data_IF_676281678747
#
_entry.id   IF_676281678747
#
_cell.length_a   1.000
_cell.length_b   1.000
_cell.length_c   1.000
_cell.angle_alpha   90.00
_cell.angle_beta   90.00
_cell.angle_gamma   90.00
#
_symmetry.space_group_name_H-M   'P 1'
#
loop_
_entity.id
_entity.type
_entity.pdbx_description
1 polymer ?
#
# COMPACT_ATOMS: atom_id res chain seq x y z
N UNK A 1 22.38 39.44 5.10
CA UNK A 1 21.68 38.17 4.81
C UNK A 1 21.03 37.70 4.10
N UNK A 2 20.09 38.20 3.22
CA UNK A 2 19.83 38.19 1.73
C UNK A 2 20.98 37.77 0.66
N UNK A 3 21.84 37.88 0.90
CA UNK A 3 23.28 37.56 0.10
C UNK A 3 23.71 36.53 0.62
N UNK A 4 24.11 36.23 1.57
CA UNK A 4 24.30 34.88 2.13
C UNK A 4 23.00 33.88 1.99
N UNK A 5 22.08 33.96 2.37
CA UNK A 5 20.85 33.10 1.29
C UNK A 5 21.04 32.96 0.01
N UNK A 6 21.52 33.77 -0.78
CA UNK A 6 21.35 33.62 -2.50
C UNK A 6 23.04 32.64 -3.02
N UNK A 7 23.35 33.14 -1.84
CA UNK A 7 24.89 32.23 -2.00
C UNK A 7 24.89 30.87 -1.68
N UNK A 8 24.40 30.93 -0.86
CA UNK A 8 23.89 29.26 -0.36
C UNK A 8 23.11 28.53 -0.80
N UNK A 9 21.99 29.21 -1.20
CA UNK A 9 21.23 28.11 -2.04
C UNK A 9 21.73 28.16 -3.19
N UNK A 10 22.49 29.08 -4.10
CA UNK A 10 22.96 29.13 -5.10
C UNK A 10 24.20 27.45 -4.71
N UNK A 11 25.27 27.34 -4.12
CA UNK A 11 26.28 26.65 -3.58
C UNK A 11 25.73 25.07 -3.06
N UNK A 12 24.86 25.00 -3.06
CA UNK A 12 23.77 23.75 -2.39
C UNK A 12 23.41 23.70 -3.76
N UNK A 13 22.64 24.06 -4.67
CA UNK A 13 22.41 23.69 -5.72
C UNK A 13 22.53 23.14 -7.26
N UNK A 14 24.06 23.71 -7.11
CA UNK A 14 24.69 23.22 -8.08
C UNK A 14 25.14 22.04 -8.18
N UNK A 15 25.51 21.40 -6.85
CA UNK A 15 25.55 19.78 -6.82
C UNK A 15 24.90 18.57 -6.68
N UNK A 16 23.51 19.16 -6.07
CA UNK A 16 22.28 17.84 -6.21
C UNK A 16 21.39 18.49 -7.28
N UNK A 17 21.60 19.48 -7.80
CA UNK A 17 20.05 19.64 -8.72
C UNK A 17 19.71 18.97 -10.04
N UNK A 18 21.19 18.31 -10.36
CA UNK A 18 20.94 16.54 -11.68
C UNK A 18 20.25 16.12 -10.67
N UNK A 19 20.77 15.30 -9.64
CA UNK A 19 20.16 14.29 -8.62
C UNK A 19 18.42 14.98 -8.55
N UNK A 20 18.27 15.80 -7.83
CA UNK A 20 16.94 16.67 -7.68
C UNK A 20 16.16 16.80 -8.98
N UNK A 21 16.51 17.52 -10.25
CA UNK A 21 15.94 17.15 -11.93
C UNK A 21 15.53 15.41 -11.88
N UNK A 22 16.30 14.65 -11.97
CA UNK A 22 16.46 13.09 -12.41
C UNK A 22 14.96 12.55 -11.47
N UNK A 23 15.04 13.16 -9.94
CA UNK A 23 14.37 12.31 -9.13
C UNK A 23 12.86 12.76 -9.31
N UNK A 24 12.57 14.41 -9.22
CA UNK A 24 11.61 14.95 -9.55
C UNK A 24 10.69 14.74 -11.01
N UNK A 25 11.64 14.12 -12.00
CA UNK A 25 11.07 13.85 -13.14
C UNK A 25 10.66 12.26 -13.26
N UNK A 26 11.43 11.45 -12.90
CA UNK A 26 10.96 10.09 -12.44
C UNK A 26 9.46 10.42 -11.61
N UNK A 27 9.68 11.00 -10.08
CA UNK A 27 8.45 11.14 -9.42
C UNK A 27 6.87 11.25 -10.31
N UNK A 28 7.70 12.69 -11.07
CA UNK A 28 6.36 12.68 -11.73
C UNK A 28 5.78 11.68 -12.86
N UNK A 29 6.10 10.65 -13.55
CA UNK A 29 6.18 9.65 -14.01
C UNK A 29 5.32 8.44 -13.51
N UNK A 30 6.01 8.53 -12.19
CA UNK A 30 5.07 7.66 -11.45
C UNK A 30 3.91 8.00 -11.01
N UNK A 31 3.65 9.29 -11.00
CA UNK A 31 2.27 9.47 -10.39
C UNK A 31 1.02 9.20 -11.41
N UNK A 32 1.41 8.54 -12.45
CA UNK A 32 0.42 8.05 -13.31
C UNK A 32 0.71 6.46 -14.15
N UNK A 33 1.53 6.07 -13.31
CA UNK A 33 2.17 4.89 -13.65
C UNK A 33 0.80 3.47 -13.77
N UNK A 34 -0.30 3.53 -13.52
CA UNK A 34 -0.81 2.78 -13.16
C UNK A 34 -1.92 2.67 -14.65
N UNK A 35 -2.38 4.21 -14.99
CA UNK A 35 -2.89 4.42 -16.08
C UNK A 35 -2.59 4.29 -17.66
N UNK A 36 -0.92 4.96 -17.89
CA UNK A 36 -0.18 4.69 -18.50
C UNK A 36 -0.29 3.02 -18.80
N UNK A 37 0.30 2.72 -18.01
CA UNK A 37 0.45 0.89 -18.12
C UNK A 37 -0.99 0.49 -18.49
N UNK A 38 -2.40 0.72 -17.67
CA UNK A 38 -3.74 0.26 -18.77
C UNK A 38 -3.50 0.65 -20.47
N UNK A 39 -3.34 1.86 -20.63
CA UNK A 39 -3.14 2.42 -22.19
C UNK A 39 -1.96 1.77 -22.59
N UNK A 40 -1.33 0.93 -21.96
CA UNK A 40 -0.23 0.66 -23.49
C UNK A 40 -0.30 -0.98 -23.10
N UNK A 41 -0.71 -1.82 -22.51
CA UNK A 41 -0.48 -3.49 -22.31
C UNK A 41 -2.30 -3.48 -22.16
N UNK A 42 -3.23 -2.49 -22.46
CA UNK A 42 -5.09 -3.10 -21.72
C UNK A 42 -5.14 -2.94 -20.34
N UNK A 43 -6.23 -2.86 -19.82
CA UNK A 43 -6.46 -3.14 -18.79
C UNK A 43 -6.64 -4.42 -18.16
N UNK A 44 -5.70 -5.62 -17.85
CA UNK A 44 -6.19 -6.60 -17.77
C UNK A 44 -6.89 -6.88 -16.04
N UNK A 45 -7.07 -5.61 -15.58
CA UNK A 45 -7.75 -5.58 -14.01
C UNK A 45 -9.60 -5.38 -14.54
N UNK A 46 -10.11 -5.51 -15.51
CA UNK A 46 -11.30 -5.30 -15.85
C UNK A 46 -12.26 -6.68 -16.89
N UNK A 47 -12.94 -6.70 -16.19
CA UNK A 47 -13.80 -8.27 -16.74
C UNK A 47 -15.39 -7.91 -16.82
N UNK A 48 -15.85 -8.38 -17.63
CA UNK A 48 -17.25 -8.46 -18.26
C UNK A 48 -18.23 -9.77 -17.39
N UNK A 49 -18.82 -8.73 -16.12
CA UNK A 49 -19.49 -9.30 -15.14
C UNK A 49 -20.56 -10.65 -16.36
N UNK A 50 -20.40 -11.72 -16.05
CA UNK A 50 -21.38 -12.96 -16.41
C UNK A 50 -21.86 -13.78 -14.77
N UNK A 51 -22.90 -13.60 -14.67
CA UNK A 51 -23.73 -14.22 -12.88
C UNK A 51 -23.12 -13.95 -12.02
N UNK A 52 -23.07 -14.45 -11.10
CA UNK A 52 -22.37 -14.40 -9.74
C UNK A 52 -20.93 -14.82 -9.50
N UNK A 53 -20.14 -14.07 -8.86
CA UNK A 53 -18.61 -14.23 -8.36
C UNK A 53 -18.99 -16.04 -7.71
N UNK A 54 -17.47 -16.36 -7.91
CA UNK A 54 -17.37 -17.48 -7.95
C UNK A 54 -16.74 -17.22 -5.88
N UNK A 55 -16.80 -18.39 -5.60
CA UNK A 55 -16.40 -18.08 -4.13
C UNK A 55 -14.64 -17.55 -3.51
N UNK A 56 -14.79 -17.44 -2.56
CA UNK A 56 -12.84 -17.19 -2.59
C UNK A 56 -12.08 -18.01 -2.56
N UNK A 57 -12.76 -19.09 -1.68
CA UNK A 57 -11.90 -20.55 -1.25
C UNK A 57 -11.71 -20.90 -3.12
N UNK A 58 -13.11 -21.15 -3.74
CA UNK A 58 -13.06 -21.95 -5.16
C UNK A 58 -11.49 -21.20 -6.30
N UNK A 59 -11.73 -19.77 -6.09
CA UNK A 59 -10.68 -18.81 -6.54
C UNK A 59 -9.35 -19.21 -6.35
N UNK A 60 -9.01 -19.74 -4.66
CA UNK A 60 -7.93 -19.83 -4.15
C UNK A 60 -6.94 -20.93 -4.68
N UNK A 61 -8.42 -21.93 -4.77
CA UNK A 61 -8.39 -23.41 -5.34
C UNK A 61 -7.20 -23.81 -6.11
N UNK A 62 -7.98 -22.85 -7.14
CA UNK A 62 -8.22 -22.83 -9.02
C UNK A 62 -6.76 -22.38 -9.39
N UNK A 63 -6.46 -21.31 -8.70
CA UNK A 63 -5.11 -20.53 -8.86
C UNK A 63 -4.04 -21.32 -8.06
N UNK A 64 -3.98 -22.02 -7.19
CA UNK A 64 -3.04 -22.61 -6.19
C UNK A 64 -2.73 -24.28 -6.70
N UNK A 65 -3.79 -24.49 -7.60
CA UNK A 65 -3.53 -25.73 -8.72
C UNK A 65 -3.00 -25.52 -10.04
N UNK A 66 -2.60 -24.15 -10.16
CA UNK A 66 -1.35 -23.88 -11.14
C UNK A 66 -0.80 -23.58 -11.03
N UNK A 67 -0.23 -23.14 -9.54
CA UNK A 67 0.99 -23.03 -9.15
C UNK A 67 2.60 -23.88 -9.32
N UNK A 68 3.63 -23.53 -9.34
CA UNK A 68 4.71 -24.22 -9.34
C UNK A 68 4.24 -24.62 -7.22
N UNK A 69 5.15 -25.81 -7.14
CA UNK A 69 4.87 -26.64 -5.89
C UNK A 69 5.33 -25.52 -4.61
N UNK A 70 6.58 -24.81 -5.23
CA UNK A 70 6.93 -23.60 -3.94
C UNK A 70 6.70 -22.11 -4.05
N UNK A 71 5.81 -22.16 -4.89
CA UNK A 71 4.45 -21.09 -4.47
C UNK A 71 3.22 -21.13 -4.33
N UNK A 72 2.87 -20.35 -3.17
CA UNK A 72 1.77 -20.54 -2.29
C UNK A 72 0.52 -19.01 -2.70
N UNK A 73 -0.81 -19.23 -2.71
CA UNK A 73 -1.65 -18.17 -2.59
C UNK A 73 -1.67 -17.52 -0.86
N UNK A 74 -1.61 -16.36 -1.11
CA UNK A 74 -1.18 -15.54 0.30
C UNK A 74 -2.25 -14.84 0.19
N UNK A 75 -3.34 -14.54 -0.66
CA UNK A 75 -4.67 -13.70 -0.31
C UNK A 75 -5.18 -13.76 -1.21
N UNK A 76 -6.70 -13.36 -1.09
CA UNK A 76 -7.37 -13.06 -2.50
C UNK A 76 -8.02 -11.66 -1.89
N UNK A 77 -7.67 -10.64 -2.57
CA UNK A 77 -8.24 -9.24 -2.88
C UNK A 77 -9.43 -9.41 -3.82
N UNK A 78 -10.49 -9.03 -2.81
CA UNK A 78 -12.12 -8.87 -3.96
C UNK A 78 -12.49 -7.29 -3.79
N UNK A 79 -12.51 -7.22 -4.81
CA UNK A 79 -12.91 -5.83 -5.10
C UNK A 79 -14.81 -5.12 -5.08
N UNK A 80 -15.27 -4.07 -4.18
CA UNK A 80 -16.76 -4.11 -4.43
C UNK A 80 -16.95 -3.78 -5.84
N UNK A 81 -16.03 -3.36 -6.91
CA UNK A 81 -16.75 -3.33 -8.52
C UNK A 81 -16.82 -4.60 -9.47
N UNK A 82 -18.45 -4.44 -9.80
CA UNK A 82 -18.54 -5.96 -10.34
C UNK A 82 -17.58 -6.26 -11.39
N UNK A 83 -17.15 -5.56 -12.27
CA UNK A 83 -16.21 -5.09 -13.84
C UNK A 83 -14.85 -5.05 -12.98
N UNK A 84 -14.35 -5.18 -12.16
CA UNK A 84 -13.10 -5.28 -11.41
C UNK A 84 -12.14 -6.50 -11.24
N UNK A 85 -11.55 -7.36 -12.06
CA UNK A 85 -10.88 -8.35 -11.59
C UNK A 85 -10.60 -8.85 -10.02
N UNK A 86 -10.64 -9.80 -9.64
CA UNK A 86 -10.03 -10.66 -7.86
C UNK A 86 -8.44 -10.32 -8.56
N UNK A 87 -7.53 -10.12 -7.49
CA UNK A 87 -6.44 -10.26 -7.38
C UNK A 87 -6.13 -11.08 -6.38
N UNK A 88 -5.08 -12.34 -7.00
CA UNK A 88 -4.71 -13.40 -5.89
C UNK A 88 -3.00 -13.27 -5.59
N UNK A 89 -2.96 -13.01 -4.51
CA UNK A 89 -0.84 -12.75 -3.79
C UNK A 89 -0.50 -13.87 -3.95
N UNK A 90 0.52 -13.89 -4.43
CA UNK A 90 1.71 -14.67 -4.32
C UNK A 90 2.50 -14.90 -3.37
N UNK A 91 3.19 -16.24 -2.86
CA UNK A 91 4.43 -16.04 -1.99
C UNK A 91 5.40 -15.64 -2.73
N UNK A 92 5.87 -16.00 -4.04
CA UNK A 92 7.33 -15.85 -4.36
C UNK A 92 6.68 -15.49 -5.96
N UNK A 93 7.32 -14.51 -6.51
CA UNK A 93 8.35 -13.75 -6.27
C UNK A 93 7.77 -12.77 -5.07
N UNK A 94 8.50 -12.04 -4.30
CA UNK A 94 7.93 -11.44 -3.28
C UNK A 94 7.05 -10.54 -3.95
N UNK A 95 6.02 -9.86 -3.18
CA UNK A 95 4.81 -9.18 -3.66
C UNK A 95 4.25 -9.12 -5.57
N UNK A 96 4.83 -10.66 -5.85
CA UNK A 96 3.74 -11.23 -6.56
C UNK A 96 2.43 -11.60 -6.80
N UNK A 97 1.33 -10.90 -7.61
CA UNK A 97 0.09 -11.22 -7.92
C UNK A 97 -0.42 -11.84 -9.15
N UNK A 98 -1.36 -12.29 -9.46
CA UNK A 98 -2.41 -12.56 -10.24
C UNK A 98 -3.75 -11.87 -10.44
N UNK A 99 -3.52 -11.38 -11.76
CA UNK A 99 -5.57 -11.10 -11.75
C UNK A 99 -5.92 -12.58 -11.97
N UNK A 100 -7.42 -12.59 -11.50
CA UNK A 100 -8.48 -13.45 -11.83
C UNK A 100 -9.52 -13.12 -12.14
N UNK A 101 -10.30 -13.31 -13.33
CA UNK A 101 -11.45 -13.48 -13.45
C UNK A 101 -12.32 -14.28 -12.78
N UNK A 102 -13.29 -13.20 -11.46
CA UNK A 102 -13.96 -13.76 -10.40
C UNK A 102 -15.31 -14.40 -10.72
N UNK A 103 -15.62 -14.71 -12.21
CA UNK A 103 -16.83 -15.52 -12.87
C UNK A 103 -16.47 -17.03 -13.12
N UNK A 104 -15.12 -16.81 -13.78
CA UNK A 104 -14.36 -18.11 -14.36
C UNK A 104 -13.56 -18.61 -13.65
N UNK A 105 -12.78 -18.16 -12.83
CA UNK A 105 -11.94 -18.40 -12.30
C UNK A 105 -10.17 -18.51 -12.99
N UNK A 106 -10.74 -17.92 -14.08
CA UNK A 106 -9.19 -18.26 -14.64
C UNK A 106 -8.21 -16.77 -14.55
N UNK A 107 -7.13 -17.24 -14.76
CA UNK A 107 -5.65 -16.30 -14.26
C UNK A 107 -5.58 -15.72 -15.79
N UNK A 108 -5.96 -14.11 -15.87
CA UNK A 108 -6.46 -13.36 -17.00
C UNK A 108 -4.71 -12.77 -17.13
N UNK A 109 -4.08 -12.71 -15.85
CA UNK A 109 -2.57 -12.35 -16.07
C UNK A 109 -1.58 -12.23 -15.15
N UNK A 110 -0.61 -11.81 -14.82
CA UNK A 110 0.57 -11.39 -14.07
C UNK A 110 0.53 -9.97 -13.81
N UNK A 111 0.60 -9.02 -12.39
CA UNK A 111 0.96 -8.14 -12.52
C UNK A 111 2.66 -7.33 -12.76
N UNK A 112 3.26 -8.00 -13.97
CA UNK A 112 4.34 -7.36 -14.09
C UNK A 112 4.44 -5.56 -14.81
N UNK A 113 5.12 -4.91 -13.59
CA UNK A 113 5.36 -3.84 -13.47
C UNK A 113 6.29 -3.64 -15.14
N UNK A 114 5.39 -2.72 -15.80
CA UNK A 114 6.75 -2.63 -16.95
C UNK A 114 7.86 -2.15 -16.82
N UNK A 115 9.09 -3.01 -17.64
CA UNK A 115 10.43 -2.51 -17.41
C UNK A 115 10.44 -1.19 -17.77
N UNK A 116 9.85 -0.63 -18.33
CA UNK A 116 9.91 1.10 -18.39
C UNK A 116 9.73 1.83 -16.81
N UNK A 117 8.51 1.44 -16.40
CA UNK A 117 8.20 1.40 -14.98
C UNK A 117 9.03 1.13 -13.76
N UNK A 118 9.70 -0.03 -13.91
CA UNK A 118 10.53 -0.54 -13.23
C UNK A 118 11.99 0.12 -13.07
N UNK A 119 11.98 0.58 -14.60
CA UNK A 119 13.45 1.46 -15.03
C UNK A 119 13.40 2.83 -13.94
N UNK A 120 12.25 3.65 -14.16
CA UNK A 120 12.20 4.85 -13.43
C UNK A 120 11.74 4.98 -12.56
N UNK A 121 11.22 3.94 -11.45
CA UNK A 121 11.10 3.70 -10.23
C UNK A 121 12.95 3.41 -9.54
N UNK A 122 13.54 2.63 -10.04
CA UNK A 122 14.92 2.59 -9.48
C UNK A 122 15.80 3.76 -9.98
N UNK A 123 15.24 4.40 -10.97
CA UNK A 123 16.11 5.48 -10.76
C UNK A 123 15.61 7.02 -10.08
N UNK A 124 14.11 6.68 -9.69
CA UNK A 124 13.88 7.60 -8.50
C UNK A 124 14.66 7.37 -7.42
N UNK A 125 14.38 6.55 -6.68
CA UNK A 125 14.32 5.64 -5.32
C UNK A 125 16.08 5.96 -5.16
N UNK A 126 17.10 4.85 -6.58
CA UNK A 126 18.24 4.42 -6.27
C UNK A 126 19.47 5.08 -7.48
N UNK A 127 19.23 5.91 -8.03
CA UNK A 127 19.71 5.97 -9.32
C UNK A 127 20.36 5.08 -9.86
N UNK A 128 19.53 4.16 -10.30
CA UNK A 128 19.41 2.64 -10.64
C UNK A 128 20.69 1.80 -9.83
N UNK A 129 20.67 2.10 -8.93
CA UNK A 129 22.05 1.03 -7.62
C UNK A 129 21.27 0.42 -7.42
N UNK A 130 21.77 -1.12 -6.68
CA UNK A 130 21.07 -2.47 -6.44
C UNK A 130 21.25 -2.57 -5.19
N UNK A 131 20.48 -2.91 -4.26
CA UNK A 131 20.78 -3.31 -2.83
C UNK A 131 22.28 -4.19 -2.45
N UNK A 132 23.12 -3.95 -2.08
CA UNK A 132 24.46 -4.22 -1.76
C UNK A 132 24.16 -6.04 -1.29
N UNK A 133 23.22 -6.02 -0.58
CA UNK A 133 23.36 -6.66 0.85
C UNK A 133 23.92 -6.19 2.03
N UNK A 134 23.27 -7.13 2.53
CA UNK A 134 23.78 -7.07 4.76
C UNK A 134 24.98 -6.62 4.77
N UNK A 135 25.33 -5.27 5.60
CA UNK A 135 26.70 -4.21 5.91
C UNK A 135 27.44 -3.63 4.43
N UNK A 136 26.96 -3.40 3.99
CA UNK A 136 27.63 -2.50 2.62
C UNK A 136 26.84 -1.38 2.60
N UNK A 137 26.99 -0.23 2.10
CA UNK A 137 26.68 1.01 1.61
C UNK A 137 25.72 1.13 0.43
N UNK A 138 24.29 0.79 0.42
CA UNK A 138 23.64 1.25 -0.48
C UNK A 138 23.97 2.81 -1.06
N UNK A 139 24.91 3.42 -2.00
CA UNK A 139 25.12 4.61 -2.28
C UNK A 139 24.10 5.34 -2.85
N UNK A 140 23.28 4.57 -4.47
CA UNK A 140 22.18 5.45 -4.81
C UNK A 140 20.98 5.60 -4.02
N UNK A 141 20.91 4.81 -2.65
CA UNK A 141 20.07 5.53 -1.98
C UNK A 141 20.33 6.62 -1.19
N UNK A 142 21.83 6.67 -0.15
CA UNK A 142 22.20 7.91 -0.03
C UNK A 142 22.63 8.21 -0.77
N UNK A 143 22.73 8.72 -2.07
CA UNK A 143 23.12 10.32 -2.64
C UNK A 143 21.59 10.55 -2.82
N UNK A 144 20.25 9.89 -3.64
CA UNK A 144 18.91 10.47 -3.36
C UNK A 144 18.80 10.71 -1.82
N UNK A 145 19.13 10.60 -0.80
CA UNK A 145 18.64 11.33 0.27
C UNK A 145 19.42 11.97 1.01
N UNK A 146 20.76 12.34 0.44
CA UNK A 146 21.43 13.21 0.65
C UNK A 146 20.86 14.84 -0.31
N UNK A 147 21.07 13.90 -1.39
CA UNK A 147 19.75 15.37 -2.45
C UNK A 147 18.75 15.41 -1.94
N UNK A 148 17.96 15.23 -1.45
CA UNK A 148 16.65 15.16 -0.76
C UNK A 148 16.62 16.15 0.58
N UNK A 149 17.71 15.89 1.19
CA UNK A 149 17.90 16.64 2.58
C UNK A 149 18.33 18.15 1.91
N UNK A 150 19.47 18.48 0.97
CA UNK A 150 19.66 19.52 0.33
C UNK A 150 18.65 19.87 -0.31
N UNK A 151 17.41 19.26 -1.02
CA UNK A 151 16.51 19.91 -1.33
C UNK A 151 15.44 20.30 -0.54
N UNK A 152 15.01 20.11 0.43
CA UNK A 152 14.18 20.65 1.87
C UNK A 152 15.32 21.67 2.07
N UNK A 153 16.40 21.97 2.07
CA UNK A 153 17.09 23.43 2.94
C UNK A 153 17.31 24.26 1.31
N UNK A 154 17.47 23.95 0.47
CA UNK A 154 17.21 24.25 -0.76
C UNK A 154 15.95 25.61 -1.11
N UNK A 155 14.56 24.62 -0.81
CA UNK A 155 13.34 25.01 -0.68
C UNK A 155 12.69 26.02 0.24
N UNK A 156 13.10 25.66 1.66
CA UNK A 156 12.89 26.99 2.55
C UNK A 156 13.93 28.25 2.44
N UNK A 157 15.59 27.74 1.62
CA UNK A 157 16.03 29.18 1.63
C UNK A 157 15.69 29.62 0.25
N UNK A 158 15.27 29.25 -0.78
CA UNK A 158 14.23 29.49 -1.61
C UNK A 158 12.92 30.50 -1.20
N UNK A 159 12.65 30.45 -0.10
CA UNK A 159 11.21 31.09 0.67
C UNK A 159 12.18 32.36 0.67
N UNK A 160 13.04 32.27 1.59
CA UNK A 160 13.65 33.79 2.55
C UNK A 160 13.94 34.51 0.81
N UNK A 161 14.34 33.89 0.09
CA UNK A 161 15.23 34.81 -0.98
C UNK A 161 13.55 35.48 -1.62
N UNK A 162 12.79 34.76 -2.15
CA UNK A 162 11.72 35.03 -2.56
C UNK A 162 10.71 35.97 -1.54
N UNK A 163 10.63 36.25 -0.30
CA UNK A 163 9.75 36.89 0.11
C UNK A 163 9.46 38.33 -0.25
N UNK A 164 8.62 38.78 -0.51
CA UNK A 164 8.82 39.95 -0.82
C UNK A 164 8.66 41.19 0.04
N UNK A 165 8.95 42.56 -0.18
CA UNK A 165 9.08 43.63 0.89
C UNK A 165 8.15 44.17 0.46
N UNK A 166 7.29 44.39 -0.59
CA UNK A 166 5.73 45.13 -1.02
C UNK A 166 4.79 44.91 -1.57
N UNK A 167 3.52 44.86 -1.72
CA UNK A 167 2.92 44.92 -2.49
C UNK A 167 3.15 44.20 -4.12
N UNK A 168 3.53 45.52 -4.69
CA UNK A 168 4.11 45.55 -6.15
C UNK A 168 5.12 44.66 -6.30
N UNK A 169 6.26 44.12 -5.33
CA UNK A 169 6.81 42.88 -5.45
C UNK A 169 6.25 42.03 -5.45
N UNK A 170 5.21 41.36 -4.74
CA UNK A 170 4.59 40.58 -4.63
C UNK A 170 3.66 40.54 -5.92
N UNK A 171 3.30 41.41 -6.44
CA UNK A 171 2.37 41.08 -7.45
C UNK A 171 3.58 40.51 -8.74
N UNK A 172 4.75 40.66 -8.82
CA UNK A 172 5.59 40.79 -10.09
C UNK A 172 6.13 39.82 -9.79
N UNK A 173 6.14 38.83 -8.57
CA UNK A 173 6.97 37.44 -8.26
C UNK A 173 5.77 36.15 -8.29
N UNK A 174 4.45 36.85 -7.95
CA UNK A 174 3.69 35.42 -8.35
C UNK A 174 3.18 35.54 -9.89
N UNK A 175 3.76 36.28 -10.80
CA UNK A 175 3.40 36.50 -12.46
C UNK A 175 4.49 36.09 -13.33
N UNK A 176 4.18 34.57 -14.40
CA UNK A 176 4.80 34.56 -15.24
C UNK A 176 4.67 35.21 -16.88
N UNK A 177 5.62 36.39 -16.91
CA UNK A 177 5.27 36.62 -17.67
C UNK A 177 5.66 36.17 -19.45
N UNK A 178 4.40 35.57 -20.50
CA UNK A 178 5.14 34.69 -21.32
C UNK A 178 5.24 35.62 -22.40
N UNK A 179 4.67 36.71 -22.74
CA UNK A 179 5.59 37.60 -23.33
C UNK A 179 6.63 38.48 -23.80
N UNK A 180 7.12 38.30 -22.46
CA UNK A 180 8.30 39.26 -22.33
C UNK A 180 9.68 38.92 -22.47
N UNK A 181 10.05 37.83 -23.12
CA UNK A 181 10.93 36.95 -24.16
C UNK A 181 11.32 35.84 -23.17
N UNK A 182 12.14 35.46 -24.19
CA UNK A 182 12.89 34.12 -23.59
C UNK A 182 13.38 34.01 -21.56
N UNK A 183 14.38 35.46 -21.48
CA UNK A 183 15.26 35.55 -20.35
C UNK A 183 13.95 35.74 -19.12
N UNK A 184 13.03 36.13 -19.33
CA UNK A 184 12.27 36.52 -18.22
C UNK A 184 11.51 35.85 -18.00
N UNK A 185 10.77 34.74 -18.87
CA UNK A 185 10.21 33.82 -18.90
C UNK A 185 10.67 32.71 -17.54
N UNK A 186 11.93 32.56 -18.24
CA UNK A 186 12.84 31.22 -17.33
C UNK A 186 12.83 31.81 -16.06
N UNK A 187 13.04 32.95 -15.62
CA UNK A 187 13.27 33.87 -14.83
C UNK A 187 11.83 33.89 -13.62
N UNK A 188 10.68 33.84 -14.14
CA UNK A 188 9.62 34.11 -13.58
C UNK A 188 9.22 32.60 -13.64
N UNK A 189 9.30 31.68 -14.68
CA UNK A 189 9.33 30.35 -14.37
C UNK A 189 10.11 30.04 -12.90
N UNK A 190 11.08 30.01 -12.68
CA UNK A 190 11.86 29.75 -11.54
C UNK A 190 11.34 30.61 -10.29
N UNK A 191 10.80 31.78 -10.28
CA UNK A 191 10.63 32.47 -9.29
C UNK A 191 8.95 32.02 -8.48
N UNK A 192 8.18 32.13 -9.98
CA UNK A 192 6.72 32.17 -9.40
C UNK A 192 6.46 30.51 -9.24
N UNK A 193 7.17 29.85 -10.03
CA UNK A 193 6.85 28.68 -10.12
C UNK A 193 7.34 27.72 -9.12
N UNK A 194 8.69 28.20 -8.75
CA UNK A 194 9.18 27.89 -7.24
C UNK A 194 8.20 27.84 -6.38
N UNK A 195 8.09 28.83 -6.33
CA UNK A 195 6.52 29.57 -4.92
C UNK A 195 5.54 28.52 -5.09
N UNK A 196 4.77 28.37 -6.14
CA UNK A 196 3.67 28.19 -6.59
C UNK A 196 3.73 25.97 -6.25
N UNK A 197 5.06 25.42 -6.66
CA UNK A 197 5.16 24.27 -6.54
C UNK A 197 5.95 23.68 -4.67
N UNK A 198 5.93 24.98 -4.24
CA UNK A 198 7.29 24.83 -3.03
C UNK A 198 6.32 23.91 -1.83
N UNK A 199 5.36 24.28 -1.60
CA UNK A 199 4.66 23.53 -0.44
C UNK A 199 4.34 21.94 -0.84
N UNK A 200 3.76 21.76 -1.87
CA UNK A 200 4.09 20.41 -2.20
C UNK A 200 5.45 19.73 -2.48
N UNK A 201 6.49 20.35 -3.05
CA UNK A 201 7.39 19.60 -2.57
C UNK A 201 7.92 19.42 -2.03
N UNK A 202 8.05 20.40 -0.94
CA UNK A 202 8.27 20.18 0.58
C UNK A 202 7.85 19.05 1.14
N UNK A 203 6.45 18.83 1.05
CA UNK A 203 5.70 17.85 1.58
C UNK A 203 6.60 16.07 0.68
N UNK A 204 6.65 16.04 -0.44
CA UNK A 204 7.14 15.17 -1.01
C UNK A 204 8.13 15.06 -0.54
N UNK A 205 9.18 16.01 -0.41
CA UNK A 205 10.69 15.72 -0.17
C UNK A 205 10.57 14.89 1.77
N UNK A 206 9.97 16.06 2.45
CA UNK A 206 10.11 15.34 4.07
C UNK A 206 9.35 14.29 4.13
N UNK A 207 8.54 13.91 3.59
CA UNK A 207 7.76 12.51 3.28
C UNK A 207 8.98 11.07 2.55
N UNK A 208 9.86 11.79 1.85
CA UNK A 208 10.76 10.89 0.60
C UNK A 208 11.63 10.32 1.88
N UNK A 209 12.11 11.89 2.66
CA UNK A 209 13.37 11.01 3.61
C UNK A 209 13.53 10.32 4.30
N UNK A 210 11.60 10.02 4.86
CA UNK A 210 11.68 8.74 5.89
C UNK A 210 11.90 7.46 5.47
N UNK A 211 11.97 6.88 4.47
CA UNK A 211 12.85 6.26 3.10
C UNK A 211 13.92 5.70 3.40
N UNK A 212 14.48 6.94 3.12
CA UNK A 212 16.40 7.44 3.14
C UNK A 212 16.77 6.94 4.11
N UNK A 213 16.53 8.01 5.49
CA UNK A 213 16.84 8.05 6.58
C UNK A 213 15.86 7.24 7.73
N UNK A 214 16.25 5.74 8.72
CA UNK A 214 16.55 6.04 9.30
C UNK A 214 16.05 6.86 11.16
N UNK A 215 17.08 7.26 10.79
CA UNK A 215 17.34 8.30 11.92
C UNK A 215 16.62 9.22 12.05
N UNK A 216 16.24 9.68 10.53
CA UNK A 216 15.16 10.67 10.20
C UNK A 216 13.66 10.35 10.77
N UNK A 217 13.44 9.04 9.83
CA UNK A 217 12.19 8.30 10.71
C UNK A 217 11.60 8.51 11.79
N UNK A 218 12.47 7.51 12.23
CA UNK A 218 12.54 7.60 13.67
C UNK A 218 11.90 8.90 14.60
N UNK A 219 13.10 9.67 13.85
CA UNK A 219 13.26 11.25 14.82
C UNK A 219 11.86 12.04 14.70
N UNK A 220 11.24 12.10 13.44
CA UNK A 220 9.75 12.45 12.99
C UNK A 220 8.89 11.53 13.37
N UNK A 221 8.60 10.26 13.93
CA UNK A 221 7.65 9.63 14.23
C UNK A 221 7.75 9.63 16.33
N UNK A 222 8.92 9.84 16.42
CA UNK A 222 8.94 10.31 18.12
C UNK A 222 8.44 12.09 17.99
N UNK A 223 8.65 12.79 17.39
CA UNK A 223 8.23 14.08 17.34
C UNK A 223 6.90 13.99 17.32
N UNK A 224 6.00 13.33 16.13
CA UNK A 224 4.78 13.36 16.74
C UNK A 224 4.28 11.98 17.35
N UNK A 225 4.72 11.75 18.59
CA UNK A 225 4.06 11.29 19.32
C UNK A 225 3.99 9.26 18.72
N UNK A 226 4.47 8.29 18.29
CA UNK A 226 4.50 7.87 17.61
C UNK A 226 5.95 6.91 17.78
N UNK A 227 6.60 7.26 17.95
CA UNK A 227 8.53 6.95 18.83
C UNK A 227 7.83 5.59 19.60
N UNK A 228 9.30 4.74 19.57
CA UNK A 228 9.00 3.49 20.40
C UNK A 228 8.50 3.44 22.09
N UNK A 229 7.21 3.82 22.30
CA UNK A 229 7.07 3.62 23.68
C UNK A 229 5.52 2.84 23.16
N UNK A 230 6.42 1.73 23.56
CA UNK A 230 5.25 0.40 23.65
C UNK A 230 4.01 0.13 24.34
N UNK A 231 3.42 -0.22 23.94
CA UNK A 231 2.11 -1.65 24.16
C UNK A 231 1.28 -0.96 23.05
N UNK A 232 1.47 -2.53 22.14
CA UNK A 232 0.20 -3.15 22.19
C UNK A 232 -0.89 -3.16 23.27
N UNK A 233 -1.44 -1.80 23.09
CA UNK A 233 -2.75 -1.79 24.26
C UNK A 233 -3.70 -2.96 23.72
N UNK A 234 -3.64 -4.14 24.02
CA UNK A 234 -4.53 -4.80 23.75
C UNK A 234 -5.88 -4.53 24.68
N UNK A 235 -6.48 -3.56 24.00
CA UNK A 235 -7.87 -3.73 24.55
C UNK A 235 -8.20 -5.06 24.38
N UNK A 236 -8.27 -5.57 25.99
CA UNK A 236 -9.59 -6.78 25.80
C UNK A 236 -10.24 -6.33 25.69
N UNK A 237 -11.19 -6.59 24.22
CA UNK A 237 -12.45 -6.02 24.21
C UNK A 237 -13.41 -7.17 25.16
N UNK A 238 -13.53 -6.23 25.89
CA UNK A 238 -15.42 -6.75 26.39
C UNK A 238 -16.02 -7.28 25.50
N UNK A 239 -16.04 -8.03 25.12
CA UNK A 239 -17.48 -8.76 24.30
C UNK A 239 -18.36 -8.35 25.05
N UNK A 240 -19.11 -8.01 24.29
CA UNK A 240 -20.57 -7.97 24.71
C UNK A 240 -21.23 -9.61 24.26
N UNK A 241 -21.31 -10.56 25.00
CA UNK A 241 -21.51 -11.48 24.82
C UNK A 241 -22.27 -11.95 23.46
N UNK A 242 -21.58 -12.73 22.77
CA UNK A 242 -22.74 -12.85 21.85
C UNK A 242 -23.21 -14.46 22.43
N UNK A 243 -24.75 -13.99 22.59
CA UNK A 243 -25.23 -15.73 23.29
C UNK A 243 -25.18 -16.74 22.55
N UNK A 244 -24.09 -17.89 22.99
CA UNK A 244 -24.03 -19.06 22.32
C UNK A 244 -25.59 -19.50 22.48
N UNK A 245 -26.21 -19.95 21.47
CA UNK A 245 -27.33 -20.30 21.59
C UNK A 245 -26.83 -22.20 21.98
N UNK A 246 -27.72 -22.42 22.84
CA UNK A 246 -27.64 -23.75 23.38
C UNK A 246 -28.07 -25.18 21.89
N UNK A 247 -26.74 -25.73 22.08
CA UNK A 247 -26.74 -27.08 21.41
C UNK A 247 -27.62 -27.77 22.10
N UNK A 248 -28.94 -27.86 21.29
CA UNK A 248 -29.80 -29.31 21.92
C UNK A 248 -29.40 -30.72 21.31
N UNK A 249 -28.69 -31.62 22.17
CA UNK A 249 -28.17 -32.76 21.62
C UNK A 249 -29.76 -33.26 22.06
N UNK A 250 -30.03 -33.78 20.68
CA UNK A 250 -31.25 -35.23 20.06
C UNK A 250 -32.37 -34.58 20.10
N UNK A 251 -33.26 -34.83 18.83
CA UNK A 251 -34.58 -35.39 18.95
C UNK A 251 -35.78 -35.01 19.83
N UNK A 252 -36.32 -33.94 19.20
CA UNK A 252 -37.89 -33.33 19.59
C UNK A 252 -38.48 -32.74 18.15
N UNK A 253 -39.54 -34.02 17.66
CA UNK A 253 -40.37 -33.19 17.09
C UNK A 253 -41.26 -32.26 17.92
N UNK A 254 -41.77 -31.26 17.51
CA UNK A 254 -42.74 -30.12 18.10
C UNK A 254 -41.99 -29.42 19.45
N UNK A 255 -41.58 -27.99 18.44
CA UNK A 255 -41.71 -26.80 19.57
C UNK A 255 -42.69 -25.59 18.56
N UNK A 256 -43.79 -25.65 19.48
CA UNK A 256 -44.40 -24.24 19.46
C UNK A 256 -43.74 -23.46 20.30
N UNK A 257 -43.48 -22.06 19.67
CA UNK A 257 -43.08 -20.88 20.48
C UNK A 257 -43.93 -20.95 21.84
N UNK A 258 -43.03 -20.67 23.16
CA UNK A 258 -43.85 -19.70 23.92
C UNK A 258 -42.36 -19.48 24.74
N UNK A 259 -42.25 -17.83 25.21
CA UNK A 259 -41.80 -17.42 25.94
C UNK A 259 -41.18 -18.19 27.60
N UNK A 260 -39.77 -17.75 27.85
CA UNK A 260 -39.43 -17.78 29.49
C UNK A 260 -38.40 -16.49 29.20
N UNK A 261 -39.04 -15.63 30.11
CA UNK A 261 -38.71 -15.03 31.25
C UNK A 261 -38.87 -15.27 32.42
N UNK A 262 -37.84 -15.27 33.09
CA UNK A 262 -37.57 -15.14 34.77
C UNK A 262 -35.87 -15.24 34.99
N UNK A 263 -35.48 -13.98 35.67
CA UNK A 263 -35.06 -14.04 37.33
C UNK A 263 -33.86 -15.11 37.66
N UNK A 264 -33.13 -14.47 38.13
CA UNK A 264 -32.14 -14.88 39.22
C UNK A 264 -31.47 -13.44 40.05
N UNK A 265 -31.66 -13.63 41.26
CA UNK A 265 -31.00 -12.58 42.19
C UNK A 265 -30.00 -12.39 42.50
N UNK A 266 -29.53 -11.34 43.10
CA UNK A 266 -28.24 -10.85 43.33
C UNK A 266 -28.15 -11.94 44.95
N UNK A 267 -26.73 -12.26 45.16
CA UNK A 267 -26.31 -12.09 46.31
C UNK A 267 -24.92 -12.11 46.47
N UNK A 268 -24.35 -10.64 46.83
CA UNK A 268 -23.14 -10.41 47.92
C UNK A 268 -22.59 -11.28 48.98
N UNK A 269 -21.45 -11.91 48.71
CA UNK A 269 -20.82 -11.93 50.35
C UNK A 269 -19.01 -11.67 49.90
N UNK A 270 -18.82 -10.43 50.39
CA UNK A 270 -17.47 -10.26 50.73
C UNK A 270 -16.73 -11.61 51.84
N UNK A 271 -15.05 -11.84 51.77
CA UNK A 271 -14.58 -12.19 52.72
C UNK A 271 -13.02 -11.50 52.68
N UNK A 272 -12.18 -11.35 53.39
CA UNK A 272 -11.21 -10.65 53.35
C UNK A 272 -9.90 -11.58 53.75
N UNK A 273 -8.74 -10.92 52.78
CA UNK A 273 -7.39 -11.22 53.79
C UNK A 273 -6.42 -12.43 53.40
N UNK A 274 -5.26 -12.36 53.57
CA UNK A 274 -4.22 -13.05 53.98
C UNK A 274 -3.18 -13.42 53.34
N UNK A 275 -2.00 -13.12 53.15
CA UNK A 275 -0.88 -13.56 53.14
C UNK A 275 0.18 -14.12 52.44
N UNK A 276 1.23 -13.67 52.16
CA UNK A 276 2.79 -14.06 51.90
C UNK A 276 3.27 -15.41 51.37
N UNK A 277 3.59 -15.64 50.44
CA UNK A 277 5.26 -16.15 50.46
C UNK A 277 5.52 -16.35 49.12
N UNK A 278 6.82 -16.31 48.43
CA UNK A 278 7.81 -16.17 47.38
C UNK A 278 7.64 -17.68 46.93
N UNK A 279 8.26 -18.17 45.79
CA UNK A 279 9.29 -19.07 45.18
C UNK A 279 9.45 -18.54 43.77
N UNK A 280 10.49 -18.40 43.24
CA UNK A 280 10.96 -18.38 42.16
C UNK A 280 11.27 -19.99 41.54
N UNK A 281 10.81 -20.13 40.02
CA UNK A 281 10.87 -20.82 39.30
C UNK A 281 11.05 -20.55 37.74
N UNK A 282 12.20 -20.53 37.38
CA UNK A 282 12.50 -20.39 35.94
C UNK A 282 11.46 -21.55 34.89
N UNK A 283 10.99 -20.49 34.09
CA UNK A 283 10.20 -21.68 33.12
C UNK A 283 10.31 -20.92 31.96
N UNK A 284 11.07 -20.83 30.66
CA UNK A 284 11.62 -20.95 29.21
C UNK A 284 10.40 -20.66 28.61
N UNK A 285 10.23 -19.23 28.73
CA UNK A 285 8.83 -18.25 27.45
C UNK A 285 9.81 -18.93 25.77
N UNK A 286 9.45 -19.60 25.02
CA UNK A 286 9.40 -19.75 23.87
C UNK A 286 8.84 -18.42 23.15
N UNK A 287 9.19 -17.44 23.14
CA UNK A 287 8.43 -15.89 22.25
C UNK A 287 8.66 -16.52 21.27
N UNK A 288 7.66 -16.14 20.18
CA UNK A 288 7.67 -16.68 18.96
C UNK A 288 7.54 -14.86 18.89
N UNK A 289 8.34 -14.26 18.25
CA UNK A 289 8.75 -13.35 17.85
C UNK A 289 7.91 -12.51 16.44
N UNK A 290 7.05 -12.66 16.36
CA UNK A 290 6.77 -11.72 14.85
C UNK A 290 6.89 -10.45 14.67
N UNK A 291 8.60 -10.41 13.92
CA UNK A 291 9.49 -9.79 14.01
C UNK A 291 8.21 -8.80 12.50
N UNK A 292 8.70 -7.52 13.67
CA UNK A 292 8.83 -6.11 12.79
C UNK A 292 8.37 -6.56 11.15
N UNK A 293 8.15 -6.55 10.56
CA UNK A 293 8.31 -6.57 9.23
C UNK A 293 8.44 -4.97 8.86
N UNK A 294 10.08 -5.06 8.75
CA UNK A 294 11.10 -3.87 8.39
C UNK A 294 10.17 -3.92 7.32
N UNK A 295 10.30 -2.81 6.18
CA UNK A 295 10.26 -2.77 5.28
C UNK A 295 11.46 -2.63 4.71
N UNK A 296 12.09 -4.03 4.50
CA UNK A 296 13.45 -3.96 3.49
C UNK A 296 12.64 -4.14 1.65
N UNK A 297 13.67 -3.00 0.97
CA UNK A 297 12.94 -2.62 -0.08
C UNK A 297 14.44 -3.95 -0.73
N UNK A 298 13.76 -5.20 -0.53
CA UNK A 298 14.35 -5.99 -1.46
C UNK A 298 14.43 -6.45 -2.85
N UNK A 299 14.60 -5.50 -3.28
CA UNK A 299 14.63 -6.35 -5.09
C UNK A 299 15.28 -7.57 -5.48
N UNK A 300 14.93 -8.07 -5.97
CA UNK A 300 15.33 -9.69 -6.48
C UNK A 300 15.91 -9.54 -7.98
N UNK A 301 17.35 -9.20 -8.02
CA UNK A 301 18.71 -9.91 -8.49
C UNK A 301 18.36 -11.03 -8.87
N UNK A 302 17.36 -11.38 -9.80
CA UNK A 302 17.27 -13.00 -10.52
C UNK A 302 17.03 -12.34 -11.92
N UNK A 303 18.06 -12.79 -12.43
CA UNK A 303 17.87 -13.37 -13.91
C UNK A 303 16.86 -13.66 -14.77
N UNK A 304 16.24 -13.13 -15.81
CA UNK A 304 14.98 -13.70 -16.63
C UNK A 304 16.07 -14.90 -17.23
N UNK A 305 15.73 -16.18 -16.19
CA UNK A 305 15.97 -17.56 -17.43
C UNK A 305 14.51 -18.00 -17.25
N UNK A 306 14.05 -18.19 -18.28
CA UNK A 306 13.24 -19.11 -18.97
C UNK A 306 12.20 -20.39 -18.31
N UNK A 307 10.64 -19.59 -17.91
CA UNK A 307 9.68 -20.15 -17.96
C UNK A 307 8.48 -19.55 -19.27
N UNK A 308 9.09 -20.56 -20.26
CA UNK A 308 8.78 -20.69 -21.93
C UNK A 308 8.25 -22.40 -21.42
N UNK A 309 6.82 -22.56 -21.21
CA UNK A 309 5.83 -23.50 -20.95
C UNK A 309 4.62 -23.83 -20.86
N UNK A 310 3.62 -22.75 -21.61
CA UNK A 310 1.97 -22.74 -21.17
C UNK A 310 2.03 -22.70 -22.60
N UNK A 311 2.07 -23.97 -23.61
CA UNK A 311 1.69 -24.27 -25.12
C UNK A 311 -0.16 -24.17 -24.85
N UNK A 312 -0.70 -23.48 -25.34
CA UNK A 312 -2.82 -23.81 -25.35
C UNK A 312 -2.78 -25.33 -25.74
N UNK A 313 -3.42 -25.99 -25.31
CA UNK A 313 -4.05 -26.97 -25.28
C UNK A 313 -5.27 -27.14 -26.41
N UNK A 314 -5.18 -27.49 -27.42
CA UNK A 314 -6.05 -27.53 -28.74
C UNK A 314 -7.63 -28.35 -28.14
N UNK A 315 -8.44 -27.78 -28.68
CA UNK A 315 -10.08 -28.80 -28.09
C UNK A 315 -10.14 -29.34 -28.96
N UNK A 316 -10.29 -31.09 -28.47
CA UNK A 316 -10.75 -31.99 -28.74
C UNK A 316 -12.20 -32.40 -29.05
N UNK A 317 -13.45 -32.74 -30.15
CA UNK A 317 -13.99 -33.26 -30.14
C UNK A 317 -14.66 -34.33 -29.48
N UNK A 318 -15.44 -34.28 -28.39
CA UNK A 318 -16.45 -35.64 -28.32
C UNK A 318 -17.64 -35.99 -28.85
N UNK A 319 -18.24 -36.86 -29.80
CA UNK A 319 -19.03 -37.33 -30.21
C UNK A 319 -19.17 -38.57 -29.98
N UNK A 320 -20.38 -38.64 -29.21
CA UNK A 320 -21.41 -39.99 -29.60
C UNK A 320 -21.23 -41.26 -28.67
N UNK A 321 -21.95 -41.61 -28.04
CA UNK A 321 -22.14 -43.12 -27.74
C UNK A 321 -23.03 -43.65 -26.53
N UNK A 322 -24.30 -43.32 -26.75
CA UNK A 322 -25.65 -43.93 -26.04
C UNK A 322 -25.82 -45.21 -26.14
N UNK A 323 -25.61 -46.18 -25.04
CA UNK A 323 -26.28 -47.39 -24.41
C UNK A 323 -26.80 -47.28 -23.41
N UNK A 324 -28.05 -47.52 -23.12
CA UNK A 324 -28.50 -47.81 -22.08
C UNK A 324 -28.28 -49.35 -21.38
N UNK A 325 -28.66 -49.80 -20.21
CA UNK A 325 -29.30 -51.08 -19.62
C UNK A 325 -29.48 -50.64 -18.14
N UNK A 326 -30.01 -50.84 -17.45
CA UNK A 326 -31.28 -51.23 -16.34
C UNK A 326 -30.30 -51.75 -15.43
N UNK A 327 -29.84 -51.64 -14.03
CA UNK A 327 -30.83 -52.33 -12.81
C UNK A 327 -30.50 -51.72 -11.89
N UNK A 328 -31.50 -51.47 -10.34
CA UNK A 328 -31.12 -52.18 -9.38
C UNK A 328 -31.00 -51.20 -8.09
N UNK A 329 -31.63 -50.66 -7.47
CA UNK A 329 -32.07 -50.26 -6.27
C UNK A 329 -30.71 -50.07 -4.79
N UNK A 330 -31.00 -49.53 -4.54
CA UNK A 330 -30.24 -48.98 -2.82
C UNK A 330 -28.82 -48.69 -3.34
N UNK A 331 -29.04 -47.01 -2.68
CA UNK A 331 -27.92 -45.83 -2.08
C UNK A 331 -27.91 -45.24 -2.69
N UNK A 332 -29.38 -44.21 -2.22
CA UNK A 332 -28.99 -43.22 -2.05
C UNK A 332 -28.13 -42.52 -0.80
N UNK A 333 -26.83 -43.06 -1.31
CA UNK A 333 -25.80 -42.97 0.04
C UNK A 333 -24.95 -41.81 -1.25
N UNK A 334 -25.24 -40.19 -0.54
CA UNK A 334 -24.37 -39.25 -0.43
C UNK A 334 -23.18 -39.56 -1.24
N UNK A 335 -23.49 -39.05 -2.31
CA UNK A 335 -22.45 -38.54 -3.54
C UNK A 335 -23.09 -36.77 -3.09
N UNK A 336 -22.87 -36.32 -1.67
CA UNK A 336 -22.01 -35.66 -0.99
C UNK A 336 -20.55 -36.45 -0.96
N UNK A 337 -19.91 -36.09 -2.17
CA UNK A 337 -18.52 -36.02 -2.26
C UNK A 337 -17.96 -35.47 -1.02
N UNK A 338 -17.60 -36.35 -0.32
CA UNK A 338 -16.48 -35.30 0.67
C UNK A 338 -16.01 -34.18 -0.24
N UNK A 339 -16.58 -33.53 0.12
CA UNK A 339 -15.07 -32.10 -0.62
C UNK A 339 -14.48 -31.97 0.80
N UNK A 340 -13.29 -32.70 0.35
CA UNK A 340 -11.97 -32.18 1.08
C UNK A 340 -12.27 -31.24 1.61
N UNK A 341 -12.45 -30.81 2.92
CA UNK A 341 -12.21 -29.45 3.28
C UNK A 341 -10.74 -28.70 3.03
N UNK A 342 -11.47 -27.46 1.71
CA UNK A 342 -10.06 -27.24 1.53
C UNK A 342 -9.24 -26.04 2.73
N UNK A 343 -7.77 -26.04 2.51
CA UNK A 343 -7.25 -24.53 3.49
C UNK A 343 -8.09 -23.43 3.43
N UNK A 344 -8.84 -23.22 2.51
CA UNK A 344 -9.42 -22.05 1.89
C UNK A 344 -10.92 -21.85 2.15
N UNK A 345 -11.73 -22.97 2.79
CA UNK A 345 -12.64 -22.84 2.85
C UNK A 345 -13.03 -22.11 4.15
N UNK A 346 -12.34 -21.94 5.11
CA UNK A 346 -11.84 -21.10 6.43
C UNK A 346 -12.07 -19.55 6.13
N UNK A 347 -11.32 -19.28 4.92
CA UNK A 347 -11.52 -18.16 3.92
C UNK A 347 -12.40 -17.29 3.46
N UNK A 348 -13.48 -18.51 2.93
CA UNK A 348 -14.83 -17.97 2.48
C UNK A 348 -15.99 -17.69 3.96
N UNK A 349 -15.78 -18.55 4.75
CA UNK A 349 -16.45 -18.29 5.42
C UNK A 349 -16.24 -16.70 6.54
N UNK A 350 -14.96 -16.39 6.69
CA UNK A 350 -14.42 -15.38 6.96
C UNK A 350 -14.68 -14.25 6.23
N UNK A 351 -15.00 -14.51 4.63
CA UNK A 351 -15.27 -13.22 3.92
C UNK A 351 -16.55 -12.87 4.12
N UNK A 352 -16.99 -13.98 4.00
CA UNK A 352 -18.97 -13.78 3.93
C UNK A 352 -19.34 -13.29 5.62
N UNK A 353 -18.69 -14.33 6.90
CA UNK A 353 -18.96 -13.05 7.88
C UNK A 353 -18.37 -11.68 8.13
N UNK A 354 -17.46 -11.02 7.44
CA UNK A 354 -17.13 -9.87 7.35
C UNK A 354 -17.76 -9.00 6.69
N UNK A 355 -18.33 -9.52 5.26
CA UNK A 355 -18.99 -8.69 4.33
C UNK A 355 -20.63 -8.77 4.93
N UNK A 356 -21.15 -9.66 5.69
CA UNK A 356 -22.65 -8.92 6.81
C UNK A 356 -22.25 -8.14 7.84
N UNK A 357 -21.05 -7.96 8.10
CA UNK A 357 -20.81 -6.91 9.21
C UNK A 357 -20.73 -5.53 8.36
N UNK A 358 -19.69 -5.49 7.32
CA UNK A 358 -19.57 -4.24 6.61
C UNK A 358 -19.97 -4.36 4.95
N UNK A 359 -21.47 -4.30 4.97
CA UNK A 359 -21.40 -4.08 3.32
C UNK A 359 -21.24 -3.03 2.25
N UNK A 360 -20.40 -1.74 2.65
CA UNK A 360 -19.69 -1.19 1.95
C UNK A 360 -18.42 -0.76 2.36
N UNK A 361 -17.79 -1.56 1.18
CA UNK A 361 -16.24 -1.51 0.99
C UNK A 361 -15.70 -1.02 -0.30
N UNK A 362 -14.57 -1.01 -0.46
CA UNK A 362 -14.09 -0.32 -1.78
C UNK A 362 -12.95 -1.95 -1.93
N UNK A 363 -11.90 -2.66 -1.10
CA UNK A 363 -11.62 -4.05 -1.36
C UNK A 363 -11.57 -4.43 -0.20
N UNK A 364 -11.70 -5.94 -0.11
CA UNK A 364 -11.85 -6.61 0.71
C UNK A 364 -10.54 -7.55 0.74
N UNK A 365 -9.63 -8.18 1.34
CA UNK A 365 -8.20 -8.81 1.43
C UNK A 365 -8.26 -10.02 2.25
N UNK A 366 -8.63 -11.20 1.62
CA UNK A 366 -8.15 -12.42 2.63
C UNK A 366 -7.14 -13.06 2.43
N UNK A 367 -6.90 -13.11 3.86
CA UNK A 367 -5.37 -14.18 3.88
C UNK A 367 -5.35 -14.51 5.64
N UNK A 368 -4.00 -15.15 5.41
CA UNK A 368 -4.40 -16.41 6.43
C UNK A 368 -4.55 -15.99 7.81
N UNK A 369 -5.74 -15.81 8.73
CA UNK A 369 -5.72 -15.20 9.92
C UNK A 369 -6.60 -13.95 9.91
N UNK A 370 -6.54 -13.67 8.66
CA UNK A 370 -6.89 -12.15 8.53
C UNK A 370 -7.63 -11.60 7.78
N UNK A 371 -9.17 -11.04 7.68
CA UNK A 371 -9.81 -10.22 6.73
C UNK A 371 -9.46 -8.87 6.82
N UNK A 372 -8.71 -8.23 5.79
CA UNK A 372 -8.74 -6.83 5.78
C UNK A 372 -9.85 -6.19 4.64
N UNK A 373 -10.39 -5.15 5.70
CA UNK A 373 -11.53 -3.81 4.87
C UNK A 373 -10.59 -2.62 4.32
N UNK A 374 -10.59 -2.39 3.38
CA UNK A 374 -10.29 -0.82 2.81
C UNK A 374 -11.43 -0.54 2.37
N UNK A 375 -11.55 0.52 2.67
CA UNK A 375 -12.73 1.76 2.38
C UNK A 375 -12.41 3.02 2.34
N UNK A 376 -12.60 3.78 1.02
CA UNK A 376 -12.06 5.21 0.85
C UNK A 376 -12.43 6.24 2.00
N UNK A 377 -13.37 6.14 3.21
CA UNK A 377 -13.77 6.92 4.60
C UNK A 377 -12.26 7.41 4.76
N UNK A 378 -10.74 7.16 4.97
CA UNK A 378 -10.18 7.47 5.99
C UNK A 378 -8.52 8.49 4.63
N UNK A 379 -9.52 8.47 3.50
CA UNK A 379 -7.91 9.10 2.83
C UNK A 379 -7.15 8.86 2.88
N UNK A 380 -6.72 7.98 4.12
CA UNK A 380 -4.67 7.43 3.70
C UNK A 380 -5.47 5.67 2.51
N UNK A 381 -4.32 5.66 1.66
CA UNK A 381 -4.83 4.24 0.85
C UNK A 381 -3.94 3.31 1.28
N UNK A 382 -3.61 3.46 2.51
CA UNK A 382 -3.16 2.07 3.52
C UNK A 382 -3.56 2.22 4.68
N UNK A 383 -4.65 2.68 4.74
CA UNK A 383 -6.38 2.72 5.69
C UNK A 383 -6.71 1.51 5.80
N UNK A 384 -6.57 0.18 6.45
CA UNK A 384 -7.64 -1.14 6.07
C UNK A 384 -8.22 -1.42 8.01
N UNK A 385 -9.31 -1.92 8.43
CA UNK A 385 -10.03 -2.18 9.12
C UNK A 385 -9.73 -3.73 8.96
N UNK A 386 -9.12 -4.48 10.31
CA UNK A 386 -8.70 -5.69 10.02
C UNK A 386 -9.45 -6.59 11.05
N UNK A 387 -9.90 -7.46 10.51
CA UNK A 387 -10.62 -8.85 11.30
C UNK A 387 -10.03 -10.05 11.17
N UNK A 388 -9.31 -10.31 12.76
CA UNK A 388 -8.84 -11.35 12.53
C UNK A 388 -9.53 -12.66 12.77
N UNK A 389 -9.32 -13.64 12.17
CA UNK A 389 -10.17 -15.43 12.21
C UNK A 389 -9.29 -16.37 12.44
N UNK A 390 -10.06 -16.99 12.96
CA UNK A 390 -9.53 -18.65 13.32
C UNK A 390 -9.38 -19.62 11.90
N UNK A 391 -8.25 -19.83 11.55
CA UNK A 391 -7.91 -20.35 10.47
C UNK A 391 -8.83 -22.05 9.94
N UNK A 392 -9.05 -22.71 11.45
CA UNK A 392 -9.28 -23.78 11.15
C UNK A 392 -11.35 -23.60 11.06
N UNK A 393 -12.03 -22.55 11.62
CA UNK A 393 -13.51 -22.49 11.75
C UNK A 393 -13.73 -21.34 10.48
N UNK A 394 -12.96 -20.41 10.19
CA UNK A 394 -13.40 -19.00 9.91
C UNK A 394 -13.93 -18.39 10.77
N UNK A 395 -14.12 -18.08 11.58
CA UNK A 395 -14.83 -17.57 13.03
C UNK A 395 -14.07 -16.29 13.27
N UNK A 396 -14.83 -15.55 13.19
CA UNK A 396 -14.14 -13.82 13.67
C UNK A 396 -13.66 -14.09 14.92
N UNK A 397 -12.38 -13.84 15.55
CA UNK A 397 -11.71 -13.48 16.93
C UNK A 397 -11.74 -12.64 17.27
N UNK A 398 -11.80 -11.62 16.38
CA UNK A 398 -11.58 -10.11 16.92
C UNK A 398 -11.28 -8.76 15.78
N UNK A 399 -11.69 -7.67 16.16
CA UNK A 399 -11.73 -6.77 14.81
C UNK A 399 -10.99 -5.73 15.67
N UNK A 400 -10.18 -5.20 14.57
CA UNK A 400 -9.04 -3.62 14.61
C UNK A 400 -9.02 -3.30 13.63
N UNK A 401 -10.35 -1.96 13.92
CA UNK A 401 -10.54 -0.74 13.57
C UNK A 401 -9.42 0.30 13.09
N UNK A 402 -9.45 0.17 12.09
CA UNK A 402 -7.62 1.71 11.67
C UNK A 402 -8.24 2.75 12.78
N UNK A 403 -9.05 3.49 13.43
CA UNK A 403 -8.83 4.05 13.79
C UNK A 403 -8.35 4.08 15.38
N UNK A 404 -8.02 1.99 15.94
CA UNK A 404 -7.84 2.04 16.99
C UNK A 404 -6.23 1.52 17.22
N UNK A 405 -6.13 1.67 15.45
CA UNK A 405 -4.61 0.71 15.37
C UNK A 405 -3.02 1.94 15.51
N UNK A 406 -2.07 1.29 15.61
CA UNK A 406 -0.90 2.26 15.79
C UNK A 406 -0.90 3.24 15.46
N UNK A 407 -0.34 4.27 16.14
CA UNK A 407 0.10 5.32 15.49
C UNK A 407 1.09 5.48 14.87
N UNK A 408 2.30 4.82 14.85
CA UNK A 408 3.15 4.58 13.82
C UNK A 408 2.79 3.83 12.51
N UNK A 409 1.75 3.07 12.59
CA UNK A 409 1.13 2.42 11.12
C UNK A 409 0.52 3.71 10.64
N UNK A 410 -0.79 3.89 10.80
CA UNK A 410 -1.06 5.47 10.55
C UNK A 410 -0.31 6.68 9.89
N UNK A 411 0.43 7.06 10.73
CA UNK A 411 1.83 7.69 10.05
C UNK A 411 2.61 7.45 8.92
N UNK A 412 2.89 6.36 9.18
CA UNK A 412 3.28 5.83 7.58
C UNK A 412 2.51 5.47 6.23
N UNK A 413 1.33 5.33 6.50
CA UNK A 413 0.31 4.93 5.59
C UNK A 413 0.56 6.65 4.86
N UNK A 414 0.08 7.46 6.46
CA UNK A 414 -0.27 8.62 5.29
C UNK A 414 1.20 9.30 4.93
N UNK A 415 2.54 9.48 5.25
CA UNK A 415 3.37 9.54 4.61
C UNK A 415 3.36 9.14 3.38
N UNK A 416 3.14 7.95 2.70
CA UNK A 416 2.61 7.26 1.48
C UNK A 416 1.65 8.26 0.76
N UNK A 417 0.21 8.59 1.32
CA UNK A 417 -0.21 9.12 1.03
C UNK A 417 -0.08 10.70 0.22
N UNK A 418 0.70 11.48 1.30
CA UNK A 418 1.01 12.46 1.17
C UNK A 418 2.47 12.49 -0.10
N UNK A 419 2.84 11.14 -0.24
CA UNK A 419 4.06 11.24 -1.06
C UNK A 419 3.78 11.33 -2.67
N UNK A 420 2.82 10.58 -2.61
CA UNK A 420 1.79 10.26 -4.07
C UNK A 420 1.09 10.77 -4.57
N UNK A 421 -0.02 11.62 -3.45
CA UNK A 421 -0.51 12.97 -3.93
C UNK A 421 -1.49 12.09 -4.06
N UNK A 422 -2.15 10.86 -3.44
CA UNK A 422 -3.42 10.40 -3.55
C UNK A 422 -4.20 10.25 -2.37
N UNK A 423 -4.52 11.38 -1.46
CA UNK A 423 -4.87 11.95 -0.32
C UNK A 423 -6.20 12.45 -0.68
N UNK A 424 -6.11 12.62 -1.58
CA UNK A 424 -7.83 13.71 -2.22
C UNK A 424 -8.24 13.00 -4.36
N UNK A 425 -7.50 12.27 -4.29
CA UNK A 425 -8.19 11.69 -5.29
C UNK A 425 -7.14 12.50 -6.78
N UNK A 426 -7.89 11.90 -7.56
CA UNK A 426 -7.48 12.84 -9.18
C UNK A 426 -6.76 14.19 -9.02
N UNK A 427 -7.60 15.25 -8.31
CA UNK A 427 -6.98 16.24 -8.13
C UNK A 427 -5.73 17.00 -7.40
N UNK A 428 -5.84 15.92 -6.41
CA UNK A 428 -4.58 16.25 -5.66
C UNK A 428 -3.40 15.62 -6.09
N UNK A 429 -3.26 14.08 -7.40
CA UNK A 429 -2.46 13.45 -7.86
C UNK A 429 -1.83 14.43 -8.95
N UNK A 430 -3.01 14.61 -9.80
CA UNK A 430 -2.66 16.41 -11.24
C UNK A 430 -1.97 17.37 -10.57
N UNK A 431 -2.16 18.17 -9.25
CA UNK A 431 -1.10 19.39 -8.71
C UNK A 431 0.19 18.10 -8.12
N UNK A 432 0.52 17.24 -7.76
CA UNK A 432 1.66 16.28 -7.34
C UNK A 432 2.11 16.38 -8.46
N UNK A 433 1.75 15.86 -9.53
CA UNK A 433 2.36 15.61 -11.16
C UNK A 433 3.33 17.08 -11.23
N UNK A 434 1.96 18.15 -11.53
CA UNK A 434 2.36 19.32 -11.84
C UNK A 434 3.75 19.87 -10.95
N UNK A 435 3.28 19.82 -9.93
CA UNK A 435 4.47 20.48 -8.70
C UNK A 435 6.00 19.45 -9.45
N UNK A 436 5.98 18.04 -9.29
CA UNK A 436 7.20 17.75 -9.50
C UNK A 436 7.69 17.88 -11.04
N UNK A 437 6.74 17.82 -11.66
CA UNK A 437 7.32 18.40 -13.48
C UNK A 437 8.14 19.82 -13.10
N UNK A 438 7.84 20.85 -12.02
CA UNK A 438 7.86 22.47 -12.02
C UNK A 438 9.43 22.10 -11.17
N UNK A 439 9.29 21.20 -9.94
CA UNK A 439 10.68 20.70 -9.59
C UNK A 439 11.38 20.66 -10.76
N UNK A 440 10.87 19.55 -11.19
CA UNK A 440 12.79 18.48 -12.63
C UNK A 440 12.95 20.13 -13.30
N UNK A 441 12.13 21.00 -12.97
CA UNK A 441 12.59 22.32 -13.99
C UNK A 441 13.50 23.40 -13.41
N UNK A 442 13.26 23.35 -11.86
CA UNK A 442 13.55 24.17 -11.03
C UNK A 442 15.24 24.11 -10.90
N UNK A 443 16.27 22.84 -11.19
CA UNK A 443 17.91 23.50 -11.17
C UNK A 443 18.09 23.39 -12.29
N UNK A 444 17.27 22.90 -13.47
CA UNK A 444 17.69 23.73 -14.75
C UNK A 444 17.72 25.03 -15.05
N UNK A 445 16.27 25.65 -14.42
CA UNK A 445 16.57 26.93 -15.02
C UNK A 445 17.21 27.67 -14.22
N UNK A 446 17.76 27.40 -12.57
CA UNK A 446 18.94 28.03 -12.06
C UNK A 446 20.22 27.74 -12.04
N UNK A 447 20.74 26.94 -13.18
CA UNK A 447 21.66 26.23 -13.68
C UNK A 447 21.58 27.81 -15.23
N UNK A 448 20.51 27.61 -15.51
CA UNK A 448 20.34 28.71 -16.67
C UNK A 448 20.88 30.33 -16.34
N UNK A 449 20.17 30.30 -15.11
CA UNK A 449 20.43 32.07 -15.09
C UNK A 449 21.82 32.11 -14.04
N UNK A 450 22.24 30.87 -13.87
CA UNK A 450 23.77 31.28 -12.83
C UNK A 450 24.68 31.26 -13.97
N UNK A 451 24.78 30.51 -15.44
CA UNK A 451 25.56 30.50 -16.35
C UNK A 451 25.73 31.92 -16.97
N UNK A 452 23.99 32.34 -17.35
CA UNK A 452 24.06 33.67 -17.64
C UNK A 452 24.66 34.78 -17.30
N UNK A 453 24.73 35.05 -16.11
CA UNK A 453 25.11 35.89 -14.77
C UNK A 453 26.71 35.38 -15.18
N UNK A 454 27.93 34.77 -15.13
CA UNK A 454 28.78 34.41 -15.50
C UNK A 454 29.24 35.19 -16.66
N UNK A 455 28.87 34.76 -17.69
CA UNK A 455 28.65 35.16 -19.20
C UNK A 455 28.44 37.08 -18.88
N UNK A 456 27.23 37.63 -18.57
CA UNK A 456 27.15 38.49 -18.56
C UNK A 456 28.51 39.37 -17.40
N UNK A 457 28.85 38.76 -16.22
CA UNK A 457 30.29 39.94 -15.67
C UNK A 457 31.50 39.57 -16.52
N UNK A 458 31.77 38.63 -17.26
CA UNK A 458 32.97 38.61 -18.26
C UNK A 458 32.94 39.30 -19.16
N UNK A 459 31.59 40.09 -19.94
CA UNK A 459 31.58 40.91 -21.05
C UNK A 459 31.58 42.16 -20.24
N UNK A 460 31.49 42.15 -19.08
CA UNK A 460 31.54 43.75 -18.88
C UNK A 460 32.74 43.70 -18.24
N UNK A 461 33.79 43.18 -18.22
CA UNK A 461 35.19 43.56 -17.63
C UNK A 461 36.66 43.21 -18.90
N UNK A 462 36.04 43.31 -19.81
CA UNK A 462 36.29 42.87 -21.28
C UNK A 462 36.24 44.78 -21.86
#
# INVERSE_FOLDING_TARGET
MRNFFRKFHLWLSVPFGIVITITCFTGALLVFEKEITALCVGDITVVTPVGEPLPVSVIADKVDATLPADVDVKGVVVSSSPDEAYRVNLSKPKKAFVYVNQYTGEVIGKDERLPFFQTVFRLHRWLMDSNPGEGKVFWGKMIVGASTLAFVVILLTGLVIWWPRNRKMLKNRLQIALRKGKNRFWYDLHVAGGFYAMLLLLAMALTGLAWSFEWYSNGVYTLLGAGEANETVVVESKNPEIATAPVCPGSCRDCTLSVCVNSAENKNTAVESGGAAGWNVDAVTAATNVTDTKYVDAEPAISVAEIDGVTAATAVDAQSGATAMTDGNSGATSLVAALQATEFDSWQLAYEGVVAMVPHFETITVSAGVVSVKNTKYGNIRAADKYMFDERSGAITSVELYKDSARKGKLSGWFYSLHIGSWGGLLTRVLYFLAALLGATLPLTGYYLWVKRLYGKRKSRK
#
